data_IF_886058790426
#
_entry.id   IF_886058790426
#
_cell.length_a   1.000
_cell.length_b   1.000
_cell.length_c   1.000
_cell.angle_alpha   90.00
_cell.angle_beta   90.00
_cell.angle_gamma   90.00
#
_symmetry.space_group_name_H-M   'P 1'
#
loop_
_entity.id
_entity.type
_entity.pdbx_description
1 polymer ?
#
# COMPACT_ATOMS: atom_id res chain seq x y z
N UNK A 1 14.29 -1.96 25.61
CA UNK A 1 13.40 -1.52 25.42
C UNK A 1 12.20 -1.65 24.65
N UNK A 2 10.85 -2.17 25.04
CA UNK A 2 9.85 -2.98 23.76
C UNK A 2 8.54 -1.57 23.96
N UNK A 3 8.39 -1.10 23.12
CA UNK A 3 6.95 -0.74 22.47
C UNK A 3 6.37 -1.30 21.47
N UNK A 4 6.93 -2.56 21.00
CA UNK A 4 5.50 -3.07 20.18
C UNK A 4 4.42 -3.36 20.52
N UNK A 5 3.31 -1.98 20.70
CA UNK A 5 1.81 -2.49 20.99
C UNK A 5 1.69 -2.70 19.62
N UNK A 6 0.84 -3.64 19.14
CA UNK A 6 0.01 -4.03 18.03
C UNK A 6 -1.38 -3.43 18.14
N UNK A 7 -1.60 -2.67 18.19
CA UNK A 7 -3.02 -1.92 18.11
C UNK A 7 -2.94 -1.47 17.08
N UNK A 8 -4.05 -2.97 16.50
CA UNK A 8 -4.94 -2.82 15.29
C UNK A 8 -5.83 -1.88 15.18
N UNK A 9 -5.68 -0.77 14.37
CA UNK A 9 -6.69 0.73 14.42
C UNK A 9 -5.69 1.23 13.08
N UNK A 10 -6.61 0.64 12.33
CA UNK A 10 -6.51 1.73 10.36
C UNK A 10 -5.79 2.89 10.84
N UNK A 11 -4.67 2.67 10.41
CA UNK A 11 -3.74 3.93 10.43
C UNK A 11 -2.89 3.29 9.62
N UNK A 12 -2.41 3.99 8.48
CA UNK A 12 -1.38 3.17 7.18
C UNK A 12 0.47 3.55 8.03
N UNK A 13 0.41 2.57 8.73
CA UNK A 13 1.48 2.19 8.93
C UNK A 13 2.83 2.96 7.80
N UNK A 14 4.13 3.20 8.53
CA UNK A 14 4.94 3.52 7.39
C UNK A 14 5.29 2.82 6.02
N UNK A 15 5.00 1.70 6.70
CA UNK A 15 5.06 -0.20 5.90
C UNK A 15 4.28 0.03 4.82
N UNK A 16 2.82 0.51 4.85
CA UNK A 16 1.73 0.65 4.46
C UNK A 16 1.75 1.58 3.11
N UNK A 17 1.95 2.62 3.61
CA UNK A 17 2.91 3.73 2.52
C UNK A 17 3.79 3.18 1.52
N UNK A 18 4.65 2.60 2.01
CA UNK A 18 6.27 2.43 1.53
C UNK A 18 5.50 1.15 0.17
N UNK A 19 4.77 0.45 0.76
CA UNK A 19 4.54 -0.75 -0.14
C UNK A 19 3.13 -0.20 -1.28
N UNK A 20 2.28 1.40 -0.99
CA UNK A 20 1.58 1.34 -2.19
C UNK A 20 2.36 2.10 -3.00
N UNK A 21 3.73 3.33 -2.42
CA UNK A 21 4.66 3.93 -3.20
C UNK A 21 5.16 3.12 -3.72
N UNK A 22 5.61 1.92 -3.68
CA UNK A 22 6.63 1.16 -4.76
C UNK A 22 5.18 0.00 -5.80
N UNK A 23 4.21 0.21 -5.33
CA UNK A 23 3.59 -0.62 -6.33
C UNK A 23 2.94 0.82 -7.32
N UNK A 24 2.27 1.68 -6.65
CA UNK A 24 1.90 2.55 -7.71
C UNK A 24 3.46 3.28 -8.48
N UNK A 25 4.45 2.98 -8.19
CA UNK A 25 5.84 3.00 -9.18
C UNK A 25 5.73 2.20 -10.01
N UNK A 26 5.67 0.81 -9.67
CA UNK A 26 5.71 -0.49 -10.61
C UNK A 26 4.52 -0.60 -11.85
N UNK A 27 3.62 0.09 -11.14
CA UNK A 27 2.16 0.57 -12.14
C UNK A 27 3.06 2.04 -13.26
N UNK A 28 2.97 2.55 -13.11
CA UNK A 28 3.33 3.89 -13.66
C UNK A 28 4.59 3.59 -14.37
N UNK A 29 5.69 2.75 -14.10
CA UNK A 29 6.63 2.36 -15.02
C UNK A 29 6.13 1.20 -16.11
N UNK A 30 5.39 0.49 -15.44
CA UNK A 30 4.25 -0.48 -16.89
C UNK A 30 3.48 -0.48 -17.45
N UNK A 31 2.23 0.31 -17.24
CA UNK A 31 1.87 1.62 -18.02
C UNK A 31 2.62 2.52 -18.83
N UNK A 32 3.28 2.38 -18.82
CA UNK A 32 3.93 3.75 -19.81
C UNK A 32 3.65 5.28 -19.30
N UNK A 33 4.06 6.54 -19.50
CA UNK A 33 3.68 7.75 -18.46
C UNK A 33 2.86 8.24 -18.97
N UNK A 34 1.50 7.84 -19.28
CA UNK A 34 0.39 8.74 -19.86
C UNK A 34 -0.35 9.12 -18.41
N UNK A 35 -0.43 9.94 -17.86
CA UNK A 35 -1.07 10.74 -17.24
C UNK A 35 -1.74 10.04 -16.00
N UNK A 36 -1.57 8.76 -15.83
CA UNK A 36 -2.67 8.28 -14.98
C UNK A 36 -1.73 7.78 -13.41
N UNK A 37 -0.96 8.44 -13.31
CA UNK A 37 -0.16 8.91 -11.87
C UNK A 37 -1.29 8.46 -10.35
N UNK A 38 -2.39 9.10 -10.55
CA UNK A 38 -3.36 9.16 -9.66
C UNK A 38 -4.03 7.69 -9.62
N UNK A 39 -4.62 7.32 -11.09
CA UNK A 39 -5.01 6.27 -10.46
C UNK A 39 -4.53 5.16 -10.31
N UNK A 40 -2.88 5.26 -10.76
CA UNK A 40 -2.04 3.95 -10.52
C UNK A 40 -1.58 4.13 -9.25
N UNK A 41 -1.65 5.10 -8.39
CA UNK A 41 -1.38 5.44 -6.93
C UNK A 41 -2.84 4.41 -5.67
N UNK A 42 -3.82 5.43 -6.82
CA UNK A 42 -5.36 4.59 -6.18
C UNK A 42 -5.11 2.99 -6.22
N UNK A 43 -4.87 2.85 -7.30
CA UNK A 43 -5.03 1.04 -7.72
C UNK A 43 -3.97 0.27 -6.39
N UNK A 44 -2.79 1.04 -6.53
CA UNK A 44 -1.73 0.52 -5.32
C UNK A 44 -2.23 0.31 -4.31
N UNK A 45 -3.50 1.76 -3.95
CA UNK A 45 -3.58 1.58 -2.30
C UNK A 45 -4.49 0.62 -2.10
N UNK A 46 -5.16 0.29 -2.96
CA UNK A 46 -6.51 -0.83 -2.73
C UNK A 46 -5.60 -2.18 -2.73
N UNK A 47 -4.82 -2.29 -3.62
CA UNK A 47 -4.35 -3.57 -3.92
C UNK A 47 -3.78 -3.97 -2.64
N UNK A 48 -2.57 -2.97 -1.99
CA UNK A 48 -2.52 -3.29 -0.82
C UNK A 48 -3.21 -3.42 0.22
N UNK A 49 -3.82 -2.21 0.74
CA UNK A 49 -5.07 -2.65 1.39
C UNK A 49 -6.12 -3.88 1.46
N UNK A 50 -6.10 -4.60 0.50
CA UNK A 50 -6.51 -5.38 0.50
C UNK A 50 -5.82 -6.87 0.89
N UNK A 51 -4.53 -6.76 -0.01
CA UNK A 51 -3.56 -7.77 0.59
C UNK A 51 -3.89 -7.59 2.43
N UNK A 52 -3.11 -6.24 3.27
CA UNK A 52 -3.16 -6.44 4.45
C UNK A 52 -4.38 -7.05 5.03
N UNK A 53 -5.74 -6.80 4.87
CA UNK A 53 -7.11 -7.28 4.86
C UNK A 53 -7.09 -9.16 5.16
N UNK A 54 -6.52 -9.59 3.78
CA UNK A 54 -6.47 -10.69 3.63
C UNK A 54 -5.26 -11.36 4.26
N UNK A 55 -4.16 -10.96 5.11
CA UNK A 55 -3.35 -11.19 5.94
C UNK A 55 -3.36 -11.06 7.52
N UNK A 56 -4.70 -10.42 7.84
CA UNK A 56 -4.89 -10.66 9.04
C UNK A 56 -5.95 -12.07 9.49
N UNK A 57 -6.10 -12.93 8.43
CA UNK A 57 -7.30 -14.06 8.51
C UNK A 57 -6.08 -15.34 8.23
N UNK A 58 -5.21 -15.59 9.14
CA UNK A 58 -4.31 -17.08 9.50
C UNK A 58 -3.60 -17.24 10.54
#
# INVERSE_FOLDING_TARGET
MPNQTPTKGTTPTPDLQEQIRLRAYGLYEQRGREGHELDDWLQAESEVTQKKAKGVTA
#
